data_IF_619051936535
#
_entry.id   IF_619051936535
#
_cell.length_a   1.000
_cell.length_b   1.000
_cell.length_c   1.000
_cell.angle_alpha   90.00
_cell.angle_beta   90.00
_cell.angle_gamma   90.00
#
_symmetry.space_group_name_H-M   'P 1'
#
loop_
_entity.id
_entity.type
_entity.pdbx_description
1 polymer ?
#
# COMPACT_ATOMS: atom_id res chain seq x y z
N UNK A 1 4.14 17.45 10.28
CA UNK A 1 4.16 18.62 10.02
C UNK A 1 2.93 18.67 8.84
N UNK A 2 3.40 17.71 7.86
CA UNK A 2 2.55 17.93 6.66
C UNK A 2 0.67 17.29 6.20
N UNK A 3 1.08 16.28 7.18
CA UNK A 3 -0.81 16.03 7.82
C UNK A 3 -1.38 17.53 7.97
N UNK A 4 -1.04 18.01 9.18
CA UNK A 4 -2.07 19.28 9.63
C UNK A 4 -1.97 20.28 8.70
N UNK A 5 -0.87 20.52 7.83
CA UNK A 5 -0.90 21.84 6.57
C UNK A 5 -2.13 20.81 5.61
N UNK A 6 -2.33 19.57 5.24
CA UNK A 6 -3.33 19.17 4.32
C UNK A 6 -4.53 18.92 5.03
N UNK A 7 -4.63 18.74 6.36
CA UNK A 7 -6.26 19.16 6.60
C UNK A 7 -6.48 20.03 6.80
N UNK A 8 -5.73 21.43 7.14
CA UNK A 8 -5.84 22.79 7.22
C UNK A 8 -6.58 23.28 5.79
N UNK A 9 -6.27 22.36 4.47
CA UNK A 9 -6.41 22.82 3.22
C UNK A 9 -7.71 22.29 2.43
N UNK A 10 -7.81 21.36 3.56
CA UNK A 10 -9.13 20.68 2.89
C UNK A 10 -10.71 21.06 3.21
N UNK A 11 -10.41 22.21 4.11
CA UNK A 11 -11.81 23.28 4.27
C UNK A 11 -12.56 24.03 3.00
N UNK A 12 -11.45 24.26 1.96
CA UNK A 12 -11.52 24.59 0.72
C UNK A 12 -12.38 23.48 -0.14
N UNK A 13 -12.67 22.40 -0.06
CA UNK A 13 -13.01 21.43 -0.79
C UNK A 13 -14.52 20.70 -0.63
N UNK A 14 -15.53 20.63 -1.36
CA UNK A 14 -17.01 19.68 -0.78
C UNK A 14 -16.42 18.90 -1.35
N UNK A 15 -15.89 17.86 -0.64
CA UNK A 15 -15.66 16.50 -0.63
C UNK A 15 -14.90 15.74 0.56
N UNK A 16 -15.63 14.52 0.47
CA UNK A 16 -14.86 13.88 2.07
C UNK A 16 -13.28 13.65 2.06
N UNK A 17 -12.22 13.83 2.42
CA UNK A 17 -10.75 13.41 2.03
C UNK A 17 -10.57 12.47 3.61
N UNK A 18 -9.31 11.91 2.91
CA UNK A 18 -8.56 10.73 3.99
C UNK A 18 -7.45 10.81 3.80
N UNK A 19 -6.26 10.74 4.41
CA UNK A 19 -4.83 10.82 4.08
C UNK A 19 -4.49 9.59 4.59
N UNK A 20 -3.18 9.35 3.76
CA UNK A 20 -2.50 8.22 4.61
C UNK A 20 -1.02 8.85 4.48
N UNK A 21 -0.88 7.80 5.77
CA UNK A 21 1.02 8.09 6.21
C UNK A 21 1.50 7.36 5.14
N UNK A 22 3.26 7.59 5.54
CA UNK A 22 3.36 6.44 4.79
C UNK A 22 4.12 5.87 6.25
N UNK A 23 3.73 4.05 5.43
CA UNK A 23 4.15 2.95 5.81
C UNK A 23 5.85 2.03 5.94
N UNK A 24 6.16 2.88 5.58
CA UNK A 24 7.17 2.27 5.72
C UNK A 24 8.69 2.37 6.68
N UNK A 25 8.72 2.12 7.93
CA UNK A 25 9.63 1.96 9.04
C UNK A 25 9.58 0.76 9.73
N UNK A 26 10.67 0.50 9.95
CA UNK A 26 10.71 -0.80 10.69
C UNK A 26 10.96 -0.49 12.20
N UNK A 27 10.21 0.38 12.51
CA UNK A 27 10.27 1.03 13.99
C UNK A 27 8.90 1.91 14.46
N UNK A 28 8.06 1.47 15.33
CA UNK A 28 6.63 2.23 15.18
C UNK A 28 6.20 3.26 15.60
N UNK A 29 7.45 4.27 16.29
CA UNK A 29 6.80 5.39 16.82
C UNK A 29 6.72 6.31 15.52
N UNK A 30 7.25 6.60 14.78
CA UNK A 30 7.27 7.30 13.55
C UNK A 30 5.60 6.89 12.68
N UNK A 31 5.43 5.93 12.57
CA UNK A 31 3.96 5.59 12.44
C UNK A 31 3.30 6.17 13.19
N UNK A 32 3.32 5.70 14.52
CA UNK A 32 2.36 5.69 15.46
C UNK A 32 1.78 7.49 15.07
N UNK A 33 3.20 8.24 15.04
CA UNK A 33 3.33 9.46 14.94
C UNK A 33 2.24 10.20 13.99
N UNK A 34 2.27 10.04 12.53
CA UNK A 34 1.31 9.92 11.67
C UNK A 34 -0.25 9.38 11.82
N UNK A 35 -0.32 8.88 12.15
CA UNK A 35 -1.70 8.26 12.73
C UNK A 35 -2.42 9.32 13.59
N UNK A 36 -1.65 9.38 15.09
CA UNK A 36 -1.85 10.50 15.62
C UNK A 36 -2.23 12.20 15.20
N UNK A 37 -1.38 12.00 14.11
CA UNK A 37 -1.60 13.35 13.69
C UNK A 37 -2.91 13.73 12.35
N UNK A 38 -3.41 12.26 12.70
CA UNK A 38 -4.32 12.47 11.62
C UNK A 38 -4.39 11.99 10.32
N UNK A 39 -3.45 10.76 10.28
CA UNK A 39 -3.67 9.94 8.89
C UNK A 39 -4.82 8.66 9.20
N UNK A 40 -5.62 8.18 8.61
CA UNK A 40 -6.75 7.31 8.32
C UNK A 40 -6.19 6.01 7.93
N UNK A 41 -4.98 5.38 7.25
CA UNK A 41 -4.19 4.69 6.65
C UNK A 41 -3.11 5.07 6.75
N UNK A 42 -2.41 3.83 6.41
CA UNK A 42 -0.78 3.86 6.07
C UNK A 42 -0.48 3.54 4.39
N UNK A 43 0.35 3.90 3.62
CA UNK A 43 0.60 3.43 2.98
C UNK A 43 2.42 3.31 2.17
N UNK A 44 2.46 1.19 2.37
CA UNK A 44 3.64 0.76 1.90
C UNK A 44 3.87 0.63 0.63
N UNK A 45 4.98 1.06 0.48
CA UNK A 45 5.35 1.85 -0.97
C UNK A 45 6.78 1.18 -1.34
N UNK A 46 7.28 0.45 -2.65
CA UNK A 46 8.47 -0.11 -2.77
C UNK A 46 9.72 0.81 -2.59
N UNK A 47 9.19 2.29 -3.53
CA UNK A 47 10.33 3.34 -3.38
C UNK A 47 10.44 3.94 -2.06
N UNK A 48 10.11 4.05 -1.17
CA UNK A 48 10.64 3.54 0.11
C UNK A 48 10.80 2.36 0.78
N UNK A 49 10.59 0.72 0.73
CA UNK A 49 11.16 0.04 0.79
C UNK A 49 9.99 -0.73 1.36
N UNK A 50 9.24 -1.58 0.35
CA UNK A 50 8.65 -2.59 1.43
C UNK A 50 8.96 -3.92 1.81
N UNK A 51 9.92 -4.03 2.48
CA UNK A 51 10.43 -5.04 2.58
C UNK A 51 9.63 -5.84 4.01
N UNK A 52 9.76 -7.10 4.25
CA UNK A 52 9.02 -7.66 5.39
C UNK A 52 8.96 -7.15 6.71
N UNK A 53 10.14 -6.27 7.01
CA UNK A 53 10.55 -5.69 8.63
C UNK A 53 9.36 -4.34 8.61
N UNK A 54 9.04 -4.07 7.04
CA UNK A 54 7.90 -2.40 7.23
C UNK A 54 7.09 -2.77 7.64
N UNK A 55 6.70 -4.07 6.76
CA UNK A 55 4.69 -4.50 6.52
C UNK A 55 4.88 -5.10 7.90
N UNK A 56 5.56 -6.01 8.57
CA UNK A 56 5.35 -6.48 10.15
C UNK A 56 4.54 -5.03 10.89
N UNK A 57 6.06 -4.12 10.67
CA UNK A 57 5.83 -3.05 11.73
C UNK A 57 5.12 -2.03 11.48
N UNK A 58 4.42 -1.57 10.34
CA UNK A 58 2.81 -1.02 10.16
C UNK A 58 2.08 -1.70 10.15
N UNK A 59 1.96 -3.16 9.79
CA UNK A 59 0.62 -3.91 10.37
C UNK A 59 0.47 -3.83 11.59
N UNK A 60 1.26 -4.20 12.40
CA UNK A 60 1.22 -3.88 13.65
C UNK A 60 0.64 -2.71 14.42
N UNK A 61 1.03 -1.27 13.85
CA UNK A 61 0.90 -0.22 14.60
C UNK A 61 -0.79 -0.08 13.81
N UNK A 62 -0.93 -0.56 12.33
CA UNK A 62 -2.52 -0.41 12.04
C UNK A 62 -3.53 -1.28 13.09
N UNK A 63 -2.88 -2.34 13.72
CA UNK A 63 -4.16 -3.34 14.14
C UNK A 63 -4.30 -2.36 15.70
N UNK A 64 -3.21 -1.87 16.05
CA UNK A 64 -3.42 -1.14 17.54
C UNK A 64 -4.15 0.03 17.20
N UNK A 65 -4.13 0.55 16.17
CA UNK A 65 -4.95 1.83 15.93
C UNK A 65 -6.10 1.86 14.99
N UNK A 66 -6.77 1.01 14.79
CA UNK A 66 -7.92 0.50 13.44
C UNK A 66 -7.28 1.30 12.76
N UNK A 67 -6.42 1.38 11.99
CA UNK A 67 -6.43 1.93 10.33
C UNK A 67 -5.92 0.54 9.38
N UNK A 68 -6.56 1.07 7.88
CA UNK A 68 -6.13 -0.13 6.74
C UNK A 68 -4.17 0.28 6.47
N UNK A 69 -4.12 -0.51 5.85
CA UNK A 69 -2.48 0.03 5.52
C UNK A 69 -3.11 -0.63 3.87
N UNK A 70 -2.34 -0.22 2.85
CA UNK A 70 -2.69 0.02 1.50
C UNK A 70 -1.19 -0.46 1.12
N UNK A 71 -0.97 -1.30 0.29
CA UNK A 71 0.63 -1.90 -0.15
C UNK A 71 0.79 -1.84 -1.45
N UNK A 72 1.87 -1.59 -2.14
CA UNK A 72 2.64 -1.55 -3.48
C UNK A 72 3.95 -2.39 -3.11
N UNK A 73 3.94 -3.83 -3.54
CA UNK A 73 4.93 -4.64 -3.07
C UNK A 73 6.27 -4.19 -4.09
N UNK A 74 7.28 -5.10 -3.16
CA UNK A 74 8.29 -5.16 -3.96
C UNK A 74 8.68 -5.96 -5.19
N UNK A 75 8.50 -5.31 -6.57
CA UNK A 75 8.59 -5.85 -7.58
C UNK A 75 9.94 -6.22 -8.21
N UNK A 76 11.14 -5.26 -7.92
CA UNK A 76 12.19 -6.33 -7.79
C UNK A 76 12.23 -7.66 -7.05
N UNK A 77 11.64 -7.77 -6.57
CA UNK A 77 11.85 -9.23 -5.35
C UNK A 77 13.43 -8.84 -5.06
N UNK A 78 13.76 -7.71 -4.13
CA UNK A 78 15.11 -7.30 -3.46
C UNK A 78 15.13 -8.04 -2.68
N UNK A 79 14.14 -7.71 -1.71
CA UNK A 79 13.93 -8.47 -0.18
C UNK A 79 13.69 -9.30 0.09
N UNK A 80 12.30 -10.19 -1.20
CA UNK A 80 11.68 -11.26 -0.98
C UNK A 80 10.95 -11.47 -2.39
N UNK A 81 10.60 -12.30 -2.23
CA UNK A 81 9.02 -12.94 -3.07
C UNK A 81 7.95 -13.23 -2.49
N UNK A 82 6.97 -12.96 -3.60
CA UNK A 82 5.19 -12.55 -3.02
C UNK A 82 5.03 -13.62 -1.90
N UNK A 83 5.49 -15.08 -2.05
CA UNK A 83 4.92 -15.66 -0.59
C UNK A 83 6.20 -15.63 0.61
N UNK A 84 6.97 -14.67 1.02
CA UNK A 84 7.72 -14.26 2.14
C UNK A 84 6.57 -12.66 2.23
N UNK A 85 6.72 -11.76 1.22
CA UNK A 85 5.38 -10.72 1.49
C UNK A 85 3.99 -11.05 2.43
N UNK A 86 3.64 -12.69 1.67
CA UNK A 86 2.36 -12.98 1.80
C UNK A 86 2.58 -13.53 4.03
N UNK A 87 3.35 -14.34 3.63
CA UNK A 87 4.48 -14.38 5.09
C UNK A 87 4.39 -13.28 5.95
N UNK A 88 5.00 -12.02 5.83
CA UNK A 88 5.40 -11.24 6.29
C UNK A 88 3.75 -10.08 6.89
N UNK A 89 2.78 -10.77 5.98
CA UNK A 89 1.48 -10.18 6.37
C UNK A 89 0.90 -10.81 7.44
N UNK A 90 1.48 -12.17 7.96
CA UNK A 90 0.97 -13.12 8.86
C UNK A 90 -0.83 -13.04 9.04
N UNK A 91 -1.27 -12.97 7.99
CA UNK A 91 -2.90 -13.09 7.74
C UNK A 91 -3.61 -11.45 8.59
N UNK A 92 -3.37 -10.82 8.64
CA UNK A 92 -3.75 -9.47 9.13
C UNK A 92 -4.36 -8.71 7.96
N UNK A 93 -4.97 -7.65 7.62
CA UNK A 93 -6.03 -7.34 7.02
C UNK A 93 -5.17 -6.39 6.01
N UNK A 94 -5.32 -6.33 4.85
CA UNK A 94 -4.59 -5.47 3.60
C UNK A 94 -5.03 -5.33 2.50
N UNK A 95 -4.83 -4.17 2.52
CA UNK A 95 -5.23 -3.66 1.26
C UNK A 95 -4.62 -3.78 -0.25
N UNK A 96 -4.31 -4.39 -1.07
CA UNK A 96 -3.24 -4.45 -2.54
C UNK A 96 -3.67 -3.47 -3.58
N UNK A 97 -3.15 -2.06 -3.53
CA UNK A 97 -3.00 -1.38 -5.20
C UNK A 97 -2.80 -2.16 -6.41
N UNK A 98 -3.28 -2.37 -6.98
CA UNK A 98 -3.18 -2.84 -8.24
C UNK A 98 -2.78 -3.75 -8.84
N UNK A 99 -3.58 -4.73 -7.91
CA UNK A 99 -3.12 -6.25 -7.67
C UNK A 99 -2.80 -7.44 -8.84
N UNK A 100 -2.97 -6.81 -10.61
CA UNK A 100 -2.42 -7.24 -11.63
C UNK A 100 -0.98 -6.85 -11.70
N UNK A 101 -0.13 -6.12 -11.37
CA UNK A 101 0.90 -6.06 -11.42
C UNK A 101 1.45 -4.87 -12.05
N UNK A 102 0.80 -4.83 -13.25
CA UNK A 102 1.57 -3.23 -14.38
C UNK A 102 1.54 -2.20 -13.76
N UNK A 103 0.94 -1.83 -12.87
CA UNK A 103 0.99 -0.20 -11.53
C UNK A 103 2.34 -0.49 -10.56
N UNK A 104 2.82 -2.18 -10.59
CA UNK A 104 3.75 -2.31 -9.26
C UNK A 104 3.79 -3.66 -9.03
N UNK A 105 4.17 -3.81 -8.38
CA UNK A 105 4.38 -5.42 -7.31
C UNK A 105 5.27 -6.05 -7.70
N UNK A 106 5.32 -7.22 -6.97
CA UNK A 106 6.19 -8.68 -7.25
C UNK A 106 5.96 -9.29 -8.72
N UNK A 107 7.10 -9.26 -9.23
CA UNK A 107 7.27 -9.67 -10.61
C UNK A 107 7.62 -10.91 -10.46
N UNK A 108 6.63 -11.94 -11.68
CA UNK A 108 5.19 -11.56 -12.41
C UNK A 108 4.05 -11.94 -11.67
N UNK A 109 3.97 -12.19 -10.13
CA UNK A 109 3.21 -12.85 -9.52
C UNK A 109 2.46 -12.48 -7.98
N UNK A 110 2.55 -11.39 -7.95
CA UNK A 110 1.94 -10.55 -7.50
C UNK A 110 0.16 -10.98 -7.24
N UNK A 111 -0.25 -11.11 -8.62
CA UNK A 111 -1.69 -10.99 -9.27
C UNK A 111 -2.10 -12.71 -7.77
N UNK A 112 -1.54 -13.14 -7.76
CA UNK A 112 -2.02 -14.34 -6.57
C UNK A 112 -2.20 -13.94 -4.93
N UNK A 113 -1.93 -12.75 -4.58
CA UNK A 113 -2.54 -11.96 -3.65
C UNK A 113 -4.49 -11.91 -3.50
N UNK A 114 -4.75 -11.95 -4.59
CA UNK A 114 -6.40 -11.93 -5.06
C UNK A 114 -6.80 -13.13 -4.11
N UNK A 115 -6.31 -14.26 -4.00
CA UNK A 115 -6.49 -15.36 -3.46
C UNK A 115 -6.61 -15.70 -1.82
N UNK A 116 -6.25 -14.40 -1.61
CA UNK A 116 -5.89 -14.63 -0.13
C UNK A 116 -7.41 -13.97 0.77
N UNK A 117 -7.70 -14.94 1.61
CA UNK A 117 -8.83 -14.26 2.33
C UNK A 117 -8.47 -13.02 3.34
N UNK A 118 -7.60 -12.91 3.74
CA UNK A 118 -7.27 -11.27 4.94
C UNK A 118 -6.85 -9.82 3.94
N UNK A 119 -7.05 -10.37 2.19
CA UNK A 119 -6.40 -9.54 1.06
C UNK A 119 -8.08 -8.83 0.54
N UNK A 120 -7.87 -7.37 0.48
CA UNK A 120 -8.86 -6.67 -0.38
C UNK A 120 -8.26 -6.09 -1.34
N UNK A 121 -8.19 -6.72 -2.36
CA UNK A 121 -7.54 -6.24 -3.77
C UNK A 121 -8.30 -5.51 -4.22
N UNK A 122 -7.25 -4.87 -5.57
CA UNK A 122 -8.27 -3.62 -6.43
C UNK A 122 -7.49 -3.47 -7.23
N UNK A 123 -7.81 -2.66 -8.75
CA UNK A 123 -7.33 -2.58 -9.82
C UNK A 123 -7.24 -0.74 -10.12
N UNK A 124 -6.20 -0.75 -10.05
CA UNK A 124 -6.18 0.82 -10.85
C UNK A 124 -6.76 0.60 -12.42
N UNK A 125 -6.51 1.83 -13.04
CA UNK A 125 -7.78 1.97 -13.92
C UNK A 125 -6.57 2.15 -15.48
N UNK A 126 -5.24 1.72 -15.39
CA UNK A 126 -4.97 1.90 -16.96
C UNK A 126 -4.95 0.66 -18.10
N UNK A 127 -4.66 -0.44 -16.72
CA UNK A 127 -5.11 -1.83 -17.50
C UNK A 127 -6.59 -2.15 -17.60
N UNK A 128 -7.61 -1.05 -18.09
CA UNK A 128 -9.05 -1.74 -18.04
C UNK A 128 -9.82 -0.75 -18.81
N UNK A 129 -10.45 -1.94 -19.61
CA UNK A 129 -10.08 -3.05 -20.15
C UNK A 129 -8.80 -3.45 -20.67
N UNK A 130 -8.61 -4.59 -21.28
CA UNK A 130 -7.35 -4.99 -22.38
C UNK A 130 -7.70 -4.10 -23.61
N UNK A 131 -7.10 -3.14 -24.49
CA UNK A 131 -7.72 -2.43 -25.65
C UNK A 131 -6.52 -3.34 -26.36
N UNK A 132 -5.98 -2.82 -27.49
CA UNK A 132 -5.41 -2.75 -28.70
C UNK A 132 -4.19 -1.97 -28.26
N UNK A 133 -4.02 -0.81 -27.49
CA UNK A 133 -3.19 0.43 -27.36
C UNK A 133 -2.63 0.04 -26.02
N UNK A 134 -2.78 -1.05 -25.38
CA UNK A 134 -2.70 -0.94 -23.43
C UNK A 134 -1.54 -1.59 -22.98
N UNK A 135 -0.94 -2.09 -23.92
CA UNK A 135 0.58 -3.22 -23.86
C UNK A 135 1.46 -2.06 -24.32
N UNK A 136 1.46 -1.42 -25.60
CA UNK A 136 2.13 -0.49 -26.39
C UNK A 136 2.37 0.89 -25.20
N UNK A 137 1.14 1.67 -24.71
CA UNK A 137 1.18 2.71 -23.68
C UNK A 137 1.98 1.90 -22.68
N UNK A 138 1.64 1.00 -22.12
CA UNK A 138 2.31 0.72 -20.72
C UNK A 138 3.94 0.67 -20.63
N UNK A 139 4.27 0.30 -22.01
CA UNK A 139 5.61 -0.23 -21.78
C UNK A 139 6.70 0.87 -22.22
N UNK A 140 6.09 2.38 -22.80
CA UNK A 140 6.80 3.28 -23.22
C UNK A 140 7.19 4.00 -22.07
#
# INVERSE_FOLDING_TARGET
WHMARMIQSFDAFPMNIGLSGKGNASRPAALEEMVLAGACSLKLHEDWGTTPAAIDCCLSVADAYDVQVMIHTDTLNESAFVENTVAAIKGRTIHAFHTEGAGGGHAPDIIKVCGLPNVIPSSTNPTRPYTVNTLAEHLD
#
